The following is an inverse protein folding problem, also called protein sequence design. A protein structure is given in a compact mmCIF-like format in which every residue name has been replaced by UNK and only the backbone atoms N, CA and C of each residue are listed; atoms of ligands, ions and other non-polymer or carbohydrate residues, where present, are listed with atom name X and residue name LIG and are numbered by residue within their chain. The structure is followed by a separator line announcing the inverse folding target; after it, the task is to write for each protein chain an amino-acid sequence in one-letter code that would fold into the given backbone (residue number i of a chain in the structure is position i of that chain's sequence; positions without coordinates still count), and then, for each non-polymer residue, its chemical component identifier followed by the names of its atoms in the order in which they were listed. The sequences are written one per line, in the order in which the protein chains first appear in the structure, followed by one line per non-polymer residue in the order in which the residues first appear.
data_IF_274761615995
#
_entry.id   IF_274761615995
#
_cell.length_a   1.000
_cell.length_b   1.000
_cell.length_c   1.000
_cell.angle_alpha   90.00
_cell.angle_beta   90.00
_cell.angle_gamma   90.00
#
_symmetry.space_group_name_H-M   'P 1'
#
loop_
_entity.id
_entity.type
_entity.pdbx_description
1 polymer ?
#
# COMPACT_ATOMS: atom_id res chain seq x y z
N UNK A 1 7.04 18.56 16.24
CA UNK A 1 5.76 18.04 15.46
C UNK A 1 5.06 18.43 16.75
N UNK A 2 3.67 19.32 16.08
CA UNK A 2 2.69 19.73 17.17
C UNK A 2 1.17 18.88 16.86
N UNK A 3 0.87 17.76 16.36
CA UNK A 3 0.23 16.90 16.20
C UNK A 3 -0.30 15.84 16.84
N UNK A 4 0.48 15.14 17.32
CA UNK A 4 0.21 13.67 18.56
C UNK A 4 -1.38 13.43 18.67
N UNK A 5 -1.94 12.84 17.60
CA UNK A 5 -3.19 12.18 17.99
C UNK A 5 -3.72 12.08 19.39
N UNK A 6 -4.74 13.10 19.65
CA UNK A 6 -5.28 13.12 20.77
C UNK A 6 -6.07 11.75 21.32
N UNK A 7 -6.44 10.73 20.07
CA UNK A 7 -7.16 9.06 20.09
C UNK A 7 -5.68 8.37 19.58
N UNK A 8 -5.72 6.87 20.16
CA UNK A 8 -4.86 6.44 19.16
C UNK A 8 -5.63 6.10 18.19
N UNK A 9 -4.65 5.14 17.66
CA UNK A 9 -5.69 4.32 16.44
C UNK A 9 -6.93 3.33 16.79
N UNK A 10 -7.37 2.95 15.56
CA UNK A 10 -8.87 1.70 16.16
C UNK A 10 -8.73 0.37 16.07
N UNK A 11 -7.41 0.26 15.73
CA UNK A 11 -6.94 -1.45 15.21
C UNK A 11 -5.75 -1.38 15.54
N UNK A 12 -5.38 -3.26 16.14
CA UNK A 12 -4.03 -3.79 16.25
C UNK A 12 -3.09 -3.03 16.64
N UNK A 13 -2.03 -2.75 15.92
CA UNK A 13 -0.71 -2.30 16.13
C UNK A 13 -0.89 -0.51 16.73
N UNK A 14 -2.04 -0.13 16.58
CA UNK A 14 -1.88 1.42 16.38
C UNK A 14 -3.38 1.77 18.02
N UNK A 15 -3.99 0.47 18.32
CA UNK A 15 -5.27 0.87 19.11
C UNK A 15 -4.77 1.07 20.41
N UNK A 16 -3.95 0.35 20.84
CA UNK A 16 -3.45 0.69 22.67
C UNK A 16 -2.13 1.41 22.57
N UNK A 17 -1.62 1.77 21.36
CA UNK A 17 -0.20 2.84 21.73
C UNK A 17 -0.43 3.83 22.58
N UNK A 18 0.36 4.24 23.61
CA UNK A 18 0.57 5.16 24.35
C UNK A 18 0.95 6.17 23.89
N UNK A 19 0.30 7.21 24.14
CA UNK A 19 0.48 8.68 23.92
C UNK A 19 1.99 9.43 24.18
N UNK A 20 2.68 9.71 23.33
CA UNK A 20 4.26 9.85 23.31
C UNK A 20 4.35 11.31 24.16
N UNK A 21 5.19 10.84 25.10
CA UNK A 21 5.53 11.70 26.34
C UNK A 21 6.77 13.04 25.53
N UNK A 22 6.77 13.92 26.61
CA UNK A 22 7.77 14.70 25.67
C UNK A 22 9.30 14.58 25.56
N UNK A 23 10.10 13.82 26.32
CA UNK A 23 11.16 13.51 25.58
C UNK A 23 10.83 12.37 24.43
N UNK A 24 10.38 11.46 24.53
CA UNK A 24 9.65 10.57 23.24
C UNK A 24 9.64 11.87 21.63
N UNK A 25 8.82 12.85 21.89
CA UNK A 25 9.34 13.83 21.27
C UNK A 25 10.10 14.49 20.75
N UNK A 26 10.83 15.12 21.51
CA UNK A 26 11.85 15.82 21.21
C UNK A 26 13.05 14.65 20.87
N UNK A 27 13.11 13.43 21.40
CA UNK A 27 13.93 12.69 20.49
C UNK A 27 13.63 12.42 18.97
N UNK A 28 12.34 11.70 19.07
CA UNK A 28 11.77 12.08 17.37
C UNK A 28 12.15 13.21 16.57
N UNK A 29 12.18 14.65 17.09
CA UNK A 29 12.46 16.04 16.35
C UNK A 29 13.33 16.03 15.84
N UNK A 30 14.52 15.73 17.11
CA UNK A 30 15.85 15.46 17.07
C UNK A 30 16.41 14.55 15.50
N UNK A 31 15.87 13.50 15.92
CA UNK A 31 16.24 11.99 14.74
C UNK A 31 15.73 12.40 13.51
N UNK A 32 14.29 13.08 12.82
CA UNK A 32 14.04 13.71 12.20
C UNK A 32 15.22 14.93 11.35
N UNK A 33 15.52 15.69 12.24
CA UNK A 33 16.59 16.89 12.02
C UNK A 33 17.61 15.78 11.65
N UNK A 34 18.03 15.08 11.85
CA UNK A 34 19.45 14.52 11.91
C UNK A 34 19.29 13.60 10.41
N UNK A 35 17.87 13.01 10.51
CA UNK A 35 17.56 12.80 8.93
C UNK A 35 17.62 13.67 7.96
N UNK A 36 17.03 14.94 7.76
CA UNK A 36 17.23 15.82 7.14
C UNK A 36 19.01 15.97 6.89
N UNK A 37 19.47 16.05 7.71
CA UNK A 37 21.06 16.50 7.72
C UNK A 37 21.49 15.94 6.65
N UNK A 38 21.61 14.35 6.61
CA UNK A 38 21.82 13.45 6.38
C UNK A 38 21.38 13.32 4.73
N UNK A 39 20.16 13.38 4.36
CA UNK A 39 19.50 13.56 2.93
C UNK A 39 20.14 15.12 2.32
N UNK A 40 20.59 16.35 3.56
CA UNK A 40 21.01 16.89 2.54
C UNK A 40 22.00 16.39 1.64
N UNK A 41 22.92 15.73 2.33
CA UNK A 41 24.28 14.95 1.41
C UNK A 41 24.27 14.29 0.33
N UNK A 42 22.97 13.47 0.54
CA UNK A 42 22.33 12.88 -0.73
C UNK A 42 21.68 14.12 -2.10
N UNK A 43 21.20 14.72 -1.36
CA UNK A 43 21.07 16.03 -2.81
C UNK A 43 22.37 16.21 -3.03
N UNK A 44 22.86 16.91 -1.89
CA UNK A 44 24.77 17.37 -3.14
C UNK A 44 25.50 16.38 -3.55
N UNK A 45 25.21 14.85 -3.13
CA UNK A 45 25.73 13.95 -4.19
C UNK A 45 24.68 14.06 -5.82
N UNK A 46 23.52 13.97 -5.63
CA UNK A 46 22.80 13.84 -6.62
C UNK A 46 23.22 15.04 -7.31
N UNK A 47 23.39 16.69 -6.86
CA UNK A 47 24.17 17.67 -7.94
C UNK A 47 25.13 17.16 -8.17
N UNK A 48 25.86 16.72 -8.08
CA UNK A 48 27.61 16.41 -8.12
C UNK A 48 27.27 15.09 -9.72
N UNK A 49 26.48 14.24 -9.75
CA UNK A 49 25.92 13.76 -10.50
C UNK A 49 26.09 14.19 -11.49
N UNK A 50 24.80 15.27 -11.56
CA UNK A 50 24.33 15.99 -13.04
C UNK A 50 25.31 17.03 -13.33
N UNK A 51 26.14 17.74 -12.58
CA UNK A 51 27.38 18.13 -12.75
C UNK A 51 28.08 17.67 -13.92
N UNK A 52 28.79 16.53 -13.00
CA UNK A 52 29.54 15.51 -14.00
C UNK A 52 29.27 15.30 -15.57
N UNK A 53 27.76 14.82 -15.72
CA UNK A 53 26.84 14.45 -16.84
C UNK A 53 26.86 15.45 -18.10
N UNK A 54 26.44 17.21 -17.30
CA UNK A 54 26.77 18.16 -18.06
C UNK A 54 27.99 18.72 -18.55
N UNK A 55 28.97 18.13 -18.47
CA UNK A 55 30.32 17.82 -19.14
C UNK A 55 30.22 17.20 -20.06
N UNK A 56 29.12 15.88 -20.37
CA UNK A 56 28.53 15.36 -21.28
C UNK A 56 27.61 15.51 -21.68
N UNK A 57 27.16 16.03 -22.60
CA UNK A 57 25.96 16.52 -23.48
C UNK A 57 25.31 15.45 -24.12
N UNK A 58 26.22 14.56 -24.54
CA UNK A 58 25.61 13.49 -25.68
C UNK A 58 25.17 12.30 -24.56
N UNK A 59 25.70 12.13 -23.65
CA UNK A 59 25.55 10.86 -23.23
C UNK A 59 24.50 11.21 -21.57
N UNK A 60 24.22 12.61 -21.40
CA UNK A 60 23.03 12.43 -20.62
C UNK A 60 21.74 13.20 -21.74
N UNK A 61 22.04 13.73 -22.57
CA UNK A 61 20.61 13.27 -23.40
C UNK A 61 19.99 11.84 -23.89
N UNK A 62 21.39 10.75 -23.83
CA UNK A 62 20.59 9.56 -23.66
C UNK A 62 20.63 8.86 -22.37
N UNK A 63 20.39 9.82 -21.55
CA UNK A 63 20.59 8.80 -19.73
C UNK A 63 18.80 8.81 -19.57
N UNK A 64 18.24 7.92 -19.14
CA UNK A 64 17.16 8.02 -17.90
C UNK A 64 17.94 7.82 -16.73
N UNK A 65 17.35 8.85 -16.31
CA UNK A 65 17.76 9.42 -14.33
C UNK A 65 16.52 9.21 -13.79
N UNK A 66 16.50 8.01 -13.00
CA UNK A 66 15.50 7.69 -11.95
C UNK A 66 15.36 8.01 -10.31
N UNK A 67 14.86 8.77 -9.85
CA UNK A 67 15.01 9.07 -8.28
C UNK A 67 14.15 8.73 -7.41
N UNK A 68 14.26 7.52 -6.70
CA UNK A 68 12.87 6.79 -6.05
C UNK A 68 13.18 6.11 -4.80
N UNK A 69 12.12 5.54 -3.82
CA UNK A 69 12.80 4.99 -2.46
C UNK A 69 12.37 3.01 -2.40
N UNK A 70 12.60 2.37 -1.64
CA UNK A 70 12.28 1.52 -1.37
C UNK A 70 10.72 1.33 -0.42
N UNK A 71 11.03 2.51 0.44
CA UNK A 71 9.96 2.59 1.48
C UNK A 71 10.05 4.01 2.13
N UNK A 72 8.72 4.44 2.35
CA UNK A 72 8.50 5.16 3.29
C UNK A 72 9.24 5.34 5.03
N UNK A 73 8.99 6.58 5.69
CA UNK A 73 9.31 6.16 7.14
C UNK A 73 8.62 7.01 8.10
N UNK A 74 7.99 6.44 8.75
CA UNK A 74 7.08 7.09 9.74
C UNK A 74 7.91 7.44 11.40
N UNK A 75 7.85 8.75 12.17
CA UNK A 75 8.55 9.25 13.32
C UNK A 75 7.33 9.93 14.16
N UNK A 76 6.73 9.05 14.63
CA UNK A 76 5.76 9.66 15.54
C UNK A 76 3.89 9.48 15.40
N UNK A 77 4.10 9.43 14.11
CA UNK A 77 2.72 9.34 13.40
C UNK A 77 2.47 8.18 13.70
N UNK A 78 0.50 8.48 14.18
CA UNK A 78 -0.28 7.41 14.27
C UNK A 78 0.30 7.09 16.25
N UNK A 79 1.33 7.59 16.72
CA UNK A 79 2.01 7.49 18.24
C UNK A 79 3.27 6.40 17.79
N UNK A 80 3.50 6.42 16.63
CA UNK A 80 4.01 5.28 16.38
C UNK A 80 5.87 5.95 16.57
N UNK A 81 6.46 4.44 16.89
CA UNK A 81 7.99 4.85 17.48
C UNK A 81 8.71 5.08 15.80
N UNK A 82 9.73 5.70 15.64
CA UNK A 82 10.99 5.97 14.60
C UNK A 82 10.83 4.71 13.60
N UNK A 83 10.59 4.65 12.45
CA UNK A 83 9.91 2.76 11.60
C UNK A 83 9.99 2.91 10.31
N UNK A 84 9.61 1.70 10.21
CA UNK A 84 8.89 1.48 9.29
C UNK A 84 8.26 0.08 8.81
N UNK A 85 7.12 0.07 8.11
CA UNK A 85 6.37 -1.64 7.99
C UNK A 85 4.73 -1.08 8.19
N UNK A 86 4.31 -0.15 8.29
CA UNK A 86 2.92 0.17 8.03
C UNK A 86 2.35 0.36 7.12
N UNK A 87 1.08 0.26 6.72
CA UNK A 87 0.29 0.73 5.58
C UNK A 87 -0.15 2.23 5.22
N UNK A 88 0.28 2.92 5.68
CA UNK A 88 0.42 4.28 6.12
C UNK A 88 0.36 4.95 5.34
N UNK A 89 0.65 6.85 4.81
CA UNK A 89 1.08 6.99 3.60
C UNK A 89 2.32 7.81 3.43
N UNK A 90 3.17 7.64 5.40
CA UNK A 90 4.22 7.65 5.34
C UNK A 90 5.20 6.85 5.23
N UNK A 91 4.11 5.68 5.36
CA UNK A 91 5.85 4.65 5.26
C UNK A 91 5.56 3.97 3.36
N UNK A 92 4.18 4.42 3.06
CA UNK A 92 4.22 3.49 1.85
C UNK A 92 4.26 4.32 0.49
N UNK A 93 3.76 5.82 0.65
CA UNK A 93 3.66 6.86 -0.36
C UNK A 93 5.54 7.51 -0.86
N UNK A 94 6.47 6.88 -1.57
CA UNK A 94 7.71 7.03 -1.95
C UNK A 94 7.94 7.85 -3.06
N UNK A 95 8.79 8.87 -3.44
CA UNK A 95 9.18 9.68 -4.47
C UNK A 95 9.43 8.51 -5.97
N UNK A 96 8.73 9.04 -6.34
CA UNK A 96 9.15 8.45 -8.19
C UNK A 96 9.86 9.29 -9.03
N UNK A 97 10.67 9.94 -9.17
CA UNK A 97 10.74 10.82 -10.23
C UNK A 97 11.80 10.22 -11.54
N UNK A 98 11.58 10.86 -12.66
CA UNK A 98 12.48 10.26 -13.78
C UNK A 98 12.62 11.72 -15.04
N UNK A 99 13.54 11.18 -15.60
CA UNK A 99 13.86 12.10 -17.02
C UNK A 99 14.63 11.37 -17.85
N UNK A 100 14.72 11.73 -19.20
CA UNK A 100 15.80 10.66 -19.84
C UNK A 100 14.86 11.18 -21.23
N UNK A 101 14.93 10.28 -22.55
CA UNK A 101 14.91 10.92 -23.88
C UNK A 101 13.70 10.69 -23.83
N UNK A 102 13.01 11.19 -24.41
CA UNK A 102 11.64 11.35 -24.89
C UNK A 102 10.48 11.27 -23.66
N UNK A 103 11.01 11.64 -22.39
CA UNK A 103 10.54 11.42 -21.13
C UNK A 103 9.69 12.87 -20.85
N UNK A 104 8.27 13.00 -20.34
CA UNK A 104 7.36 14.12 -20.46
C UNK A 104 8.07 15.23 -19.58
N UNK A 105 8.87 16.34 -19.96
CA UNK A 105 9.18 17.38 -19.16
C UNK A 105 7.61 17.78 -18.34
N UNK A 106 7.84 18.42 -16.90
CA UNK A 106 7.40 19.16 -15.77
C UNK A 106 5.76 18.38 -16.50
N UNK A 107 5.42 17.10 -15.98
CA UNK A 107 4.71 16.28 -15.83
C UNK A 107 4.26 15.53 -14.00
N UNK A 108 3.17 16.14 -13.86
CA UNK A 108 3.00 15.12 -12.64
C UNK A 108 1.65 13.84 -13.29
N UNK A 109 2.24 12.91 -12.88
CA UNK A 109 1.01 11.38 -13.01
C UNK A 109 0.42 11.58 -11.55
N UNK A 110 -0.98 11.41 -11.43
CA UNK A 110 -1.65 11.28 -10.21
C UNK A 110 -2.09 9.89 -9.88
N UNK A 111 -2.05 9.15 -11.38
CA UNK A 111 -2.52 7.75 -11.05
C UNK A 111 -1.62 7.11 -10.54
N UNK A 112 -1.92 6.23 -9.12
CA UNK A 112 -1.12 5.11 -8.43
C UNK A 112 -0.09 4.45 -9.67
N UNK A 113 1.07 4.08 -8.68
CA UNK A 113 1.85 3.24 -9.45
C UNK A 113 2.48 2.20 -8.08
N UNK A 114 3.17 1.15 -8.28
CA UNK A 114 4.06 0.73 -7.04
C UNK A 114 5.38 0.25 -7.94
N UNK A 115 6.21 -0.68 -6.93
CA UNK A 115 7.22 -1.44 -7.43
C UNK A 115 7.34 -2.32 -8.48
N UNK A 116 6.18 -2.49 -8.41
CA UNK A 116 6.02 -4.13 -9.64
C UNK A 116 6.43 -3.38 -10.76
N UNK A 117 5.69 -2.29 -11.07
CA UNK A 117 5.92 -1.58 -12.38
C UNK A 117 7.41 -0.83 -13.18
N UNK A 118 7.65 -0.88 -11.92
CA UNK A 118 9.34 -0.61 -12.45
C UNK A 118 9.88 -1.45 -13.42
N UNK A 119 9.41 -2.56 -13.31
CA UNK A 119 10.40 -3.37 -14.64
C UNK A 119 9.60 -3.07 -15.81
N UNK A 120 7.98 -3.39 -16.15
CA UNK A 120 7.31 -2.73 -17.38
C UNK A 120 8.21 -1.93 -17.68
N UNK A 121 7.88 -1.08 -16.66
CA UNK A 121 8.33 0.78 -17.25
C UNK A 121 10.01 0.65 -18.42
N UNK A 122 10.60 -0.13 -17.71
CA UNK A 122 11.83 -0.46 -17.98
C UNK A 122 12.38 -1.04 -19.40
N UNK A 123 11.77 -2.12 -19.57
CA UNK A 123 11.28 -2.84 -20.16
C UNK A 123 10.60 -1.87 -21.65
N UNK A 124 9.74 -1.20 -21.62
CA UNK A 124 8.97 -0.23 -22.38
C UNK A 124 10.08 0.82 -22.72
N UNK A 125 10.98 1.40 -22.23
CA UNK A 125 12.18 2.46 -22.35
C UNK A 125 13.29 2.20 -22.71
N UNK A 126 13.49 0.44 -22.76
CA UNK A 126 14.51 -0.37 -23.73
C UNK A 126 14.09 -1.02 -24.76
N UNK A 127 12.60 -0.34 -25.22
CA UNK A 127 11.91 -0.83 -26.28
C UNK A 127 12.11 -2.78 -26.42
N UNK A 128 11.72 -3.13 -25.41
CA UNK A 128 11.85 -4.68 -25.08
C UNK A 128 10.22 -4.96 -25.05
N UNK A 129 9.62 -6.41 -25.65
CA UNK A 129 8.28 -6.62 -25.02
C UNK A 129 8.12 -6.93 -23.58
N UNK A 130 6.71 -6.87 -23.64
CA UNK A 130 6.74 -6.90 -21.87
C UNK A 130 6.41 -8.73 -21.77
N UNK A 131 6.34 -8.70 -20.79
CA UNK A 131 6.22 -10.72 -20.20
C UNK A 131 4.89 -10.78 -19.38
N UNK A 132 4.36 -11.79 -19.81
CA UNK A 132 3.27 -12.23 -19.50
C UNK A 132 3.05 -12.14 -17.99
N UNK A 133 4.05 -12.40 -17.25
CA UNK A 133 4.35 -12.73 -15.87
C UNK A 133 4.40 -11.57 -15.56
N UNK A 134 4.59 -10.40 -15.66
CA UNK A 134 5.19 -9.33 -15.10
C UNK A 134 3.46 -8.81 -14.16
N UNK A 135 3.55 -8.67 -12.94
CA UNK A 135 2.25 -8.46 -12.06
C UNK A 135 1.78 -6.87 -12.28
N UNK A 136 2.78 -5.89 -12.82
CA UNK A 136 2.64 -4.52 -12.88
C UNK A 136 2.55 -3.95 -14.32
N UNK A 137 2.13 -2.53 -14.59
CA UNK A 137 1.84 -2.04 -15.89
C UNK A 137 3.02 -1.40 -15.84
N UNK A 138 3.26 -0.99 -17.38
CA UNK A 138 4.27 0.55 -17.52
C UNK A 138 3.40 1.46 -17.23
N UNK A 139 4.53 2.58 -16.60
CA UNK A 139 4.07 3.66 -16.00
C UNK A 139 4.11 4.50 -17.25
N UNK A 140 3.06 5.34 -17.39
CA UNK A 140 3.17 6.59 -18.71
C UNK A 140 3.84 7.67 -19.12
N UNK A 141 5.37 7.44 -18.73
CA UNK A 141 6.04 8.04 -18.08
C UNK A 141 6.53 9.33 -20.00
N UNK A 142 6.55 8.88 -20.96
CA UNK A 142 6.60 9.22 -22.10
C UNK A 142 5.79 10.17 -22.50
N UNK A 143 6.28 11.14 -23.27
CA UNK A 143 5.30 12.61 -24.19
C UNK A 143 3.89 11.58 -24.65
N UNK A 144 4.43 10.89 -25.62
CA UNK A 144 3.21 10.22 -26.64
C UNK A 144 2.57 9.55 -25.14
N UNK A 145 2.81 8.85 -24.34
CA UNK A 145 1.75 8.29 -23.49
C UNK A 145 0.56 8.91 -22.56
N UNK A 146 0.97 10.05 -22.40
CA UNK A 146 -0.12 11.35 -22.12
C UNK A 146 -1.47 11.36 -23.04
N UNK A 147 -1.94 10.23 -23.54
CA UNK A 147 -3.81 10.34 -23.79
C UNK A 147 -4.33 10.06 -23.15
N UNK A 148 -5.65 10.63 -23.24
CA UNK A 148 -6.87 10.06 -22.97
C UNK A 148 -7.24 8.50 -22.43
N UNK A 149 -6.74 7.89 -23.43
CA UNK A 149 -6.49 6.23 -23.60
C UNK A 149 -5.93 5.72 -22.78
N UNK A 150 -4.82 6.24 -21.93
CA UNK A 150 -3.78 5.61 -21.51
C UNK A 150 -4.58 4.92 -20.36
N UNK A 151 -3.76 3.87 -20.15
CA UNK A 151 -4.12 2.35 -19.16
C UNK A 151 -4.39 3.30 -17.57
N UNK A 152 -5.33 3.93 -17.23
CA UNK A 152 -5.64 3.72 -15.74
C UNK A 152 -5.94 2.48 -14.88
N UNK A 153 -4.18 2.74 -14.22
CA UNK A 153 -4.66 1.79 -12.69
C UNK A 153 -5.84 2.56 -11.74
N UNK A 154 -5.95 2.30 -11.17
CA UNK A 154 -7.10 2.61 -10.02
C UNK A 154 -6.21 2.41 -8.85
N UNK A 155 -5.29 0.93 -8.77
CA UNK A 155 -5.53 0.38 -7.37
C UNK A 155 -4.00 0.17 -7.47
N UNK A 156 -3.67 0.01 -5.89
CA UNK A 156 -2.39 -0.26 -5.76
C UNK A 156 -2.27 -1.28 -4.47
N UNK A 157 -1.89 -3.11 -4.60
CA UNK A 157 -1.78 -3.33 -3.57
C UNK A 157 -0.03 -3.56 -2.50
N UNK A 158 -0.78 -3.46 -1.33
CA UNK A 158 0.00 -3.14 -0.20
C UNK A 158 0.56 -4.35 0.81
N UNK A 159 1.10 -5.21 1.24
CA UNK A 159 1.18 -5.91 2.23
C UNK A 159 2.51 -5.91 2.98
N UNK A 160 2.59 -6.44 3.99
CA UNK A 160 3.39 -6.74 5.29
C UNK A 160 3.33 -8.31 5.91
N UNK A 161 4.21 -8.87 6.26
CA UNK A 161 4.08 -9.79 7.21
C UNK A 161 5.27 -10.10 8.11
N UNK A 162 4.40 -10.32 9.38
CA UNK A 162 5.24 -11.01 10.70
C UNK A 162 5.19 -9.66 11.26
N UNK A 163 6.28 -9.25 12.02
CA UNK A 163 6.55 -8.44 13.20
C UNK A 163 7.04 -7.10 12.49
N UNK A 164 6.84 -6.05 13.41
CA UNK A 164 6.86 -4.60 12.83
C UNK A 164 8.16 -4.33 12.97
N UNK A 165 9.04 -3.08 12.87
CA UNK A 165 10.58 -3.11 13.38
C UNK A 165 10.68 -1.73 13.98
N UNK A 166 10.85 -1.56 15.27
CA UNK A 166 10.92 -0.41 15.58
C UNK A 166 12.69 -0.02 15.49
N UNK A 167 12.98 1.59 15.09
CA UNK A 167 13.70 1.96 14.63
C UNK A 167 14.52 2.98 15.97
N UNK A 168 15.69 3.41 16.18
CA UNK A 168 15.89 4.12 17.27
C UNK A 168 16.21 3.43 18.79
N UNK A 169 16.84 3.86 19.55
CA UNK A 169 16.60 3.48 21.26
C UNK A 169 16.24 3.78 22.46
N UNK A 170 14.83 4.92 21.56
CA UNK A 170 14.00 5.43 22.90
C UNK A 170 12.40 4.75 23.20
N UNK A 171 12.59 3.87 22.20
CA UNK A 171 11.43 2.93 22.09
C UNK A 171 11.64 1.45 22.61
N UNK A 172 12.86 1.26 22.68
CA UNK A 172 13.27 -0.33 22.85
C UNK A 172 12.07 -1.17 24.06
N UNK A 173 11.83 -0.50 24.54
CA UNK A 173 10.62 -1.12 25.97
C UNK A 173 9.35 -2.07 25.00
N UNK A 174 9.08 -0.83 23.95
CA UNK A 174 7.96 -1.80 22.85
C UNK A 174 8.43 -2.37 21.88
N UNK A 175 9.66 -2.90 21.77
CA UNK A 175 9.60 -3.80 21.10
C UNK A 175 10.23 -5.09 21.69
N UNK A 176 11.00 -5.22 22.89
CA UNK A 176 11.38 -6.33 23.48
C UNK A 176 10.66 -5.93 24.91
N UNK A 177 10.07 -7.07 25.36
CA UNK A 177 9.85 -7.62 27.07
C UNK A 177 10.74 -6.68 28.18
N UNK A 178 11.88 -6.16 28.14
CA UNK A 178 12.97 -5.57 29.22
C UNK A 178 12.05 -5.24 30.16
N UNK A 179 11.71 -6.25 30.93
CA UNK A 179 11.79 -6.17 32.45
C UNK A 179 13.23 -5.44 33.12
N UNK A 180 13.38 -4.79 33.80
CA UNK A 180 14.75 -4.27 34.12
C UNK A 180 15.70 -5.38 34.93
N UNK A 181 15.21 -6.40 35.21
CA UNK A 181 15.78 -7.57 36.22
C UNK A 181 15.69 -9.28 36.51
N UNK A 182 15.90 -9.68 34.99
CA UNK A 182 15.48 -10.80 34.75
C UNK A 182 16.97 -11.20 33.90
N UNK A 183 18.22 -11.43 34.03
CA UNK A 183 19.09 -12.45 33.50
C UNK A 183 18.58 -14.08 33.72
N UNK A 184 17.92 -14.35 34.18
CA UNK A 184 17.13 -15.39 34.53
C UNK A 184 15.66 -15.86 34.21
N UNK A 185 14.94 -15.77 32.76
CA UNK A 185 13.88 -16.45 32.90
C UNK A 185 13.60 -17.03 31.45
N UNK A 186 14.09 -18.50 31.50
CA UNK A 186 12.97 -19.21 30.26
C UNK A 186 11.65 -19.76 30.81
N UNK A 187 10.92 -19.57 30.08
CA UNK A 187 9.45 -20.15 30.11
C UNK A 187 8.71 -19.82 31.30
N UNK A 188 8.23 -18.69 31.00
CA UNK A 188 6.53 -18.24 31.06
C UNK A 188 5.98 -17.47 29.83
N UNK A 189 5.03 -17.88 29.33
CA UNK A 189 4.84 -17.75 27.78
C UNK A 189 4.95 -16.32 27.69
N UNK A 190 5.34 -15.86 26.13
CA UNK A 190 5.76 -14.61 26.02
C UNK A 190 4.50 -13.63 26.15
N UNK A 191 4.07 -12.79 26.56
CA UNK A 191 3.17 -11.73 26.34
C UNK A 191 3.61 -11.17 25.26
N UNK A 192 2.84 -11.19 24.03
CA UNK A 192 2.84 -9.94 22.62
C UNK A 192 3.14 -8.97 23.03
N UNK A 193 4.38 -8.44 22.15
CA UNK A 193 4.73 -7.22 22.29
C UNK A 193 3.93 -6.17 21.43
N UNK A 194 3.67 -5.14 21.25
CA UNK A 194 3.23 -4.16 20.80
C UNK A 194 2.86 -5.10 18.82
N UNK A 195 3.76 -5.27 18.49
CA UNK A 195 4.62 -5.15 16.92
C UNK A 195 4.99 -6.60 16.35
N UNK A 196 4.31 -7.10 17.63
CA UNK A 196 4.82 -9.23 17.04
C UNK A 196 3.69 -9.36 15.73
N UNK A 197 2.50 -8.93 15.81
CA UNK A 197 1.17 -9.36 14.96
C UNK A 197 0.78 -8.23 13.80
N UNK A 198 1.79 -7.67 13.24
CA UNK A 198 1.65 -6.76 12.17
C UNK A 198 1.65 -7.15 10.06
N UNK A 199 0.83 -8.55 10.34
CA UNK A 199 0.63 -8.90 8.90
C UNK A 199 -0.39 -8.04 8.52
N UNK A 200 -1.00 -7.78 7.51
CA UNK A 200 -1.76 -6.71 6.78
C UNK A 200 -1.94 -6.95 5.07
N UNK A 201 -2.99 -6.99 4.62
CA UNK A 201 -3.09 -6.94 3.05
C UNK A 201 -3.40 -5.05 3.19
N UNK A 202 -3.50 -3.86 2.37
CA UNK A 202 -3.95 -3.16 2.28
C UNK A 202 -4.18 -2.58 0.71
N UNK A 203 -4.99 -2.46 0.38
CA UNK A 203 -5.39 -1.58 -0.86
C UNK A 203 -5.62 0.01 -1.23
N UNK A 204 -4.57 0.73 -1.58
CA UNK A 204 -5.01 2.16 -1.84
C UNK A 204 -5.66 1.81 -3.37
N UNK A 205 -6.73 2.48 -3.40
CA UNK A 205 -7.33 2.78 -4.47
C UNK A 205 -7.72 4.88 -4.74
N UNK A 206 -7.05 5.03 -6.16
CA UNK A 206 -7.28 6.56 -5.97
C UNK A 206 -7.29 6.81 -7.30
N UNK A 207 -8.60 7.57 -7.59
CA UNK A 207 -9.16 8.82 -9.12
C UNK A 207 -8.93 9.95 -8.66
N UNK A 208 -9.83 10.53 -9.69
CA UNK A 208 -9.90 11.98 -9.81
C UNK A 208 -11.13 12.10 -8.15
N UNK A 209 -11.92 11.18 -8.51
CA UNK A 209 -13.45 11.24 -8.25
C UNK A 209 -13.16 10.49 -6.38
N UNK A 210 -12.39 9.95 -6.26
CA UNK A 210 -12.31 9.06 -4.94
C UNK A 210 -10.93 8.57 -4.73
N UNK A 211 -10.59 8.51 -3.42
CA UNK A 211 -9.19 8.19 -2.41
C UNK A 211 -9.53 7.22 -1.37
N UNK A 212 -9.15 6.23 -1.34
CA UNK A 212 -9.20 5.18 -0.05
C UNK A 212 -8.51 4.65 0.27
N UNK A 213 -7.93 4.50 1.29
CA UNK A 213 -6.91 3.34 1.80
C UNK A 213 -8.12 2.57 2.79
N UNK A 214 -8.17 0.83 2.40
CA UNK A 214 -8.60 -0.37 3.04
C UNK A 214 -7.69 -1.12 3.11
N UNK A 215 -7.51 -2.02 5.00
CA UNK A 215 -6.87 -2.63 5.38
C UNK A 215 -7.35 -4.25 6.00
N UNK A 216 -7.10 -4.89 5.67
CA UNK A 216 -7.36 -6.30 6.41
C UNK A 216 -6.32 -6.86 7.26
N UNK A 217 -5.95 -7.11 8.61
CA UNK A 217 -5.08 -7.61 9.33
C UNK A 217 -5.66 -8.58 9.54
N UNK A 218 -4.49 -9.65 9.66
CA UNK A 218 -4.20 -11.14 9.97
C UNK A 218 -5.32 -11.33 10.81
N UNK A 219 -5.82 -10.69 12.25
CA UNK A 219 -6.81 -11.22 12.76
C UNK A 219 -8.26 -10.32 12.92
N UNK A 220 -8.50 -9.74 11.98
CA UNK A 220 -9.64 -9.75 10.94
C UNK A 220 -10.26 -8.58 11.55
N UNK A 221 -9.76 -7.72 11.89
CA UNK A 221 -9.42 -6.23 12.28
C UNK A 221 -9.30 -5.67 10.53
N UNK A 222 -10.21 -4.32 10.78
CA UNK A 222 -10.21 -3.50 9.13
C UNK A 222 -9.95 -2.38 9.48
N UNK A 223 -9.26 -1.50 8.69
CA UNK A 223 -9.58 -0.12 8.53
C UNK A 223 -10.12 0.82 7.15
N UNK A 224 -10.54 1.63 7.27
CA UNK A 224 -10.78 2.51 5.96
C UNK A 224 -10.43 3.96 5.81
N UNK A 225 -9.78 4.42 5.32
CA UNK A 225 -9.46 5.58 5.07
C UNK A 225 -10.37 6.23 4.03
N UNK A 226 -10.90 7.50 3.53
CA UNK A 226 -11.21 8.25 2.79
C UNK A 226 -9.95 9.36 2.59
N UNK A 227 -9.14 8.95 1.82
CA UNK A 227 -8.12 10.05 1.84
C UNK A 227 -7.51 11.43 1.51
N UNK A 228 -8.71 11.67 0.74
CA UNK A 228 -9.35 12.98 0.06
C UNK A 228 -9.69 13.95 1.60
N UNK A 229 -10.89 13.08 2.06
CA UNK A 229 -11.12 13.80 3.34
C UNK A 229 -10.54 13.71 4.98
N UNK A 230 -9.56 12.87 5.33
CA UNK A 230 -8.56 12.08 6.55
C UNK A 230 -6.91 12.07 5.63
N UNK A 231 -6.43 12.81 4.59
CA UNK A 231 -4.84 12.26 3.96
C UNK A 231 -3.85 12.11 5.41
N UNK A 232 -4.37 11.88 6.68
CA UNK A 232 -3.30 11.30 7.61
C UNK A 232 -4.28 10.60 8.76
N UNK A 233 -5.05 9.64 8.16
CA UNK A 233 -5.63 8.31 8.03
C UNK A 233 -6.03 8.54 9.80
N UNK A 234 -6.67 9.33 10.47
CA UNK A 234 -6.89 9.62 11.39
C UNK A 234 -8.34 9.21 12.16
N UNK A 235 -9.45 8.69 11.18
CA UNK A 235 -10.31 8.81 11.25
C UNK A 235 -10.32 7.05 10.61
N UNK A 236 -10.96 6.51 11.47
CA UNK A 236 -11.24 4.81 10.73
C UNK A 236 -12.78 4.44 10.16
N UNK A 237 -13.17 4.96 8.92
CA UNK A 237 -14.35 4.71 8.34
C UNK A 237 -15.22 3.60 8.76
N UNK A 238 -14.82 2.23 8.67
CA UNK A 238 -15.19 0.79 9.69
C UNK A 238 -15.30 0.72 10.76
N UNK A 239 -14.37 1.80 11.41
CA UNK A 239 -15.17 1.56 12.86
C UNK A 239 -16.24 2.13 13.41
N UNK A 240 -17.06 1.48 14.24
CA UNK A 240 -18.63 2.17 14.01
C UNK A 240 -18.78 3.33 14.91
N UNK A 241 -17.54 3.86 13.94
CA UNK A 241 -18.16 5.80 14.69
C UNK A 241 -18.78 6.47 13.85
N UNK A 242 -19.97 7.23 13.85
CA UNK A 242 -20.83 7.84 13.15
C UNK A 242 -20.25 9.39 12.73
N UNK A 243 -19.42 9.00 11.22
CA UNK A 243 -18.86 9.60 10.52
C UNK A 243 -19.69 10.17 9.41
N UNK A 244 -19.87 11.39 8.89
CA UNK A 244 -20.60 11.95 7.59
C UNK A 244 -19.55 11.50 6.71
N UNK A 245 -20.00 10.15 6.46
CA UNK A 245 -19.17 9.64 4.63
C UNK A 245 -20.37 9.91 3.66
N UNK A 246 -20.21 10.63 2.40
CA UNK A 246 -21.58 10.52 1.90
C UNK A 246 -22.08 8.87 1.00
N UNK A 247 -20.82 7.70 1.27
CA UNK A 247 -20.67 6.68 0.79
C UNK A 247 -21.28 5.95 1.73
N UNK A 248 -21.97 4.88 1.16
CA UNK A 248 -22.61 3.65 2.14
C UNK A 248 -21.58 2.62 2.45
N UNK A 249 -20.87 3.00 3.78
CA UNK A 249 -20.20 2.60 4.10
C UNK A 249 -19.86 0.86 3.76
N UNK A 250 -21.28 0.10 4.38
CA UNK A 250 -21.19 -1.38 4.50
C UNK A 250 -21.06 -1.64 2.75
N UNK A 251 -21.58 -1.01 1.91
CA UNK A 251 -21.47 -1.36 0.88
C UNK A 251 -19.92 -1.49 0.04
N UNK A 252 -19.50 0.06 0.02
CA UNK A 252 -18.10 0.43 -0.16
C UNK A 252 -17.17 -0.62 0.27
N UNK A 253 -16.77 -0.96 1.22
CA UNK A 253 -16.27 -2.30 2.29
C UNK A 253 -16.69 -3.62 1.25
N UNK A 254 -17.50 -3.97 1.16
CA UNK A 254 -17.62 -5.25 0.47
C UNK A 254 -16.68 -5.09 -1.13
N UNK A 255 -17.12 -3.78 -1.73
CA UNK A 255 -16.41 -3.80 -2.89
C UNK A 255 -14.83 -3.62 -2.69
N UNK A 256 -14.21 -3.00 -2.15
CA UNK A 256 -12.87 -3.56 -1.40
C UNK A 256 -12.02 -3.93 -1.26
N UNK A 257 -13.11 -5.27 -0.18
CA UNK A 257 -12.56 -6.34 0.49
C UNK A 257 -12.72 -7.29 -1.01
N UNK A 258 -13.32 -7.37 -1.79
CA UNK A 258 -13.61 -8.26 -2.96
C UNK A 258 -12.03 -8.29 -3.84
N UNK A 259 -12.56 -6.68 -4.01
CA UNK A 259 -10.34 -6.35 -4.73
C UNK A 259 -9.64 -6.69 -4.15
N UNK A 260 -9.25 -6.67 -2.60
CA UNK A 260 -8.12 -6.94 -1.92
C UNK A 260 -8.16 -8.67 -2.01
N UNK A 261 -9.72 -9.19 -2.13
CA UNK A 261 -9.34 -10.71 -2.50
C UNK A 261 -8.78 -10.87 -4.02
N UNK A 262 -8.98 -10.37 -4.78
CA UNK A 262 -9.04 -10.59 -6.31
C UNK A 262 -7.51 -10.33 -6.30
N UNK A 263 -6.48 -9.39 -5.37
CA UNK A 263 -5.44 -8.74 -5.39
C UNK A 263 -4.41 -9.75 -4.73
N UNK A 264 -5.00 -10.61 -3.78
CA UNK A 264 -4.67 -11.04 -2.67
C UNK A 264 -2.95 -12.43 -2.59
N UNK A 265 -3.80 -13.09 -3.80
CA UNK A 265 -2.92 -14.06 -4.72
C UNK A 265 -2.88 -13.75 -5.79
N UNK A 266 -3.13 -12.25 -6.33
CA UNK A 266 -3.18 -12.41 -7.85
C UNK A 266 -1.27 -12.31 -8.53
N UNK A 267 -1.49 -13.05 -10.12
CA UNK A 267 -0.08 -13.35 -10.71
C UNK A 267 -0.49 -12.48 -12.30
N UNK A 268 0.31 -12.06 -12.83
CA UNK A 268 0.19 -11.68 -14.00
C UNK A 268 -0.82 -10.93 -14.36
N UNK A 269 -1.98 -11.16 -15.42
CA UNK A 269 -2.83 -10.62 -15.69
C UNK A 269 -3.88 -9.96 -14.66
N UNK A 270 -4.26 -11.24 -13.79
CA UNK A 270 -4.87 -10.86 -12.93
C UNK A 270 -4.25 -10.08 -11.86
N UNK A 271 -3.45 -9.41 -11.37
CA UNK A 271 -2.86 -8.22 -11.01
C UNK A 271 -2.99 -6.60 -12.28
N UNK A 272 -2.62 -7.08 -12.97
CA UNK A 272 -2.77 -5.90 -13.63
C UNK A 272 -4.53 -5.36 -14.02
N UNK A 273 -5.30 -6.07 -14.11
CA UNK A 273 -6.50 -5.99 -14.51
C UNK A 273 -7.30 -7.00 -13.72
N UNK A 274 -7.61 -6.65 -12.31
CA UNK A 274 -8.42 -7.79 -11.35
C UNK A 274 -9.41 -7.41 -11.71
N UNK A 275 -10.22 -6.05 -11.82
CA UNK A 275 -11.59 -5.96 -12.70
C UNK A 275 -12.06 -6.90 -13.33
N UNK A 276 -11.21 -6.93 -14.66
CA UNK A 276 -11.54 -8.03 -15.73
C UNK A 276 -11.54 -9.32 -15.26
N UNK A 277 -11.08 -9.68 -14.25
CA UNK A 277 -10.32 -11.05 -13.58
C UNK A 277 -11.69 -11.31 -12.88
N UNK A 278 -12.70 -10.39 -12.17
CA UNK A 278 -13.74 -10.42 -11.54
C UNK A 278 -15.02 -10.24 -12.49
N UNK A 279 -14.57 -9.90 -13.65
CA UNK A 279 -15.72 -9.31 -14.68
C UNK A 279 -15.69 -9.88 -15.86
N UNK A 280 -15.58 -11.17 -16.61
CA UNK A 280 -14.80 -10.98 -17.83
C UNK A 280 -14.96 -10.45 -18.84
N UNK A 281 -16.65 -10.13 -18.85
CA UNK A 281 -17.35 -9.26 -19.70
C UNK A 281 -16.67 -7.81 -19.76
N UNK A 282 -16.21 -7.17 -18.42
CA UNK A 282 -15.30 -6.23 -18.90
C UNK A 282 -16.05 -4.91 -18.64
N UNK A 283 -17.11 -4.83 -18.25
CA UNK A 283 -18.58 -4.07 -17.65
C UNK A 283 -18.41 -3.02 -16.72
N UNK A 284 -17.67 -4.01 -15.52
CA UNK A 284 -17.02 -2.96 -14.56
C UNK A 284 -15.39 -2.66 -14.56
N UNK A 285 -15.38 -1.67 -14.81
CA UNK A 285 -13.87 -0.91 -14.94
C UNK A 285 -13.40 -0.23 -14.11
N UNK A 286 -14.30 0.67 -12.91
CA UNK A 286 -13.81 1.44 -12.00
C UNK A 286 -14.54 0.57 -10.39
N UNK A 287 -14.11 1.77 -9.82
CA UNK A 287 -15.33 1.36 -8.22
C UNK A 287 -16.59 2.41 -8.18
N UNK A 288 -16.13 3.17 -9.55
CA UNK A 288 -17.43 4.08 -9.47
C UNK A 288 -18.81 3.20 -9.98
N UNK A 289 -17.93 2.20 -11.12
CA UNK A 289 -18.74 1.43 -11.78
C UNK A 289 -19.29 0.36 -10.74
N UNK A 290 -18.74 -0.42 -9.39
CA UNK A 290 -18.37 -1.37 -8.84
C UNK A 290 -19.64 -1.03 -7.77
N UNK A 291 -19.94 0.73 -7.51
CA UNK A 291 -20.84 0.73 -6.39
C UNK A 291 -22.11 0.67 -7.49
N UNK A 292 -22.46 0.57 -8.21
CA UNK A 292 -23.68 0.54 -8.78
C UNK A 292 -24.74 -0.50 -8.13
N UNK A 293 -25.82 -0.43 -7.33
CA UNK A 293 -26.73 -1.28 -6.71
C UNK A 293 -27.49 -2.73 -7.15
N UNK A 294 -27.03 -3.03 -8.84
CA UNK A 294 -27.28 -4.09 -9.56
C UNK A 294 -25.81 -4.93 -9.25
N UNK A 295 -24.83 -5.00 -8.89
CA UNK A 295 -23.70 -5.54 -7.97
C UNK A 295 -23.79 -6.26 -6.50
N UNK A 296 -24.95 -5.36 -6.01
CA UNK A 296 -25.24 -5.69 -4.65
C UNK A 296 -25.09 -6.74 -4.07
N UNK A 297 -25.56 -7.73 -4.73
CA UNK A 297 -25.89 -9.37 -4.63
C UNK A 297 -25.00 -10.30 -4.80
N UNK A 298 -24.26 -9.54 -6.04
CA UNK A 298 -22.74 -10.20 -6.29
C UNK A 298 -21.61 -10.04 -4.95
N UNK A 299 -21.57 -8.39 -5.03
CA UNK A 299 -20.12 -8.41 -3.62
C UNK A 299 -20.90 -8.80 -2.28
N UNK A 300 -21.77 -8.98 -1.94
CA UNK A 300 -22.69 -9.32 -0.70
C UNK A 300 -22.25 -10.82 -0.82
N UNK A 301 -22.19 -12.24 -1.99
CA UNK A 301 -22.15 -13.23 -1.78
C UNK A 301 -20.73 -13.33 -1.82
N UNK A 302 -19.86 -12.96 -2.03
CA UNK A 302 -18.03 -12.98 -2.09
C UNK A 302 -17.52 -13.70 -0.66
N UNK A 303 -16.43 -14.15 -0.45
CA UNK A 303 -16.19 -14.48 0.80
C UNK A 303 -15.07 -13.15 1.22
N UNK A 304 -15.53 -13.50 2.59
CA UNK A 304 -14.51 -11.89 2.82
C UNK A 304 -12.79 -12.49 3.19
N UNK A 305 -12.30 -11.39 2.95
CA UNK A 305 -10.82 -11.43 3.08
C UNK A 305 -10.29 -12.04 4.90
N UNK A 306 -9.78 -12.73 5.14
CA UNK A 306 -9.68 -13.58 6.22
C UNK A 306 -8.18 -14.05 6.01
N UNK A 307 -7.63 -14.19 7.10
CA UNK A 307 -6.61 -15.10 7.29
C UNK A 307 -6.57 -16.18 8.25
N UNK A 308 -6.31 -17.51 7.94
CA UNK A 308 -5.82 -19.04 8.88
C UNK A 308 -5.43 -18.71 10.36
N UNK A 309 -4.26 -17.92 9.57
CA UNK A 309 -3.15 -17.79 10.71
C UNK A 309 -2.25 -16.48 10.58
N UNK A 310 -1.86 -15.24 11.47
CA UNK A 310 -0.58 -14.41 11.49
C UNK A 310 0.40 -14.88 11.15
N UNK A 311 0.48 -15.83 10.36
CA UNK A 311 2.03 -16.46 9.78
C UNK A 311 3.11 -14.63 10.28
N UNK A 312 4.40 -15.58 10.43
CA UNK A 312 5.70 -14.22 10.35
C UNK A 312 6.11 -14.35 8.54
N UNK A 313 5.58 -14.83 7.66
CA UNK A 313 5.49 -14.58 6.67
C UNK A 313 4.32 -15.37 5.49
N UNK A 314 4.98 -14.51 3.87
CA UNK A 314 3.82 -15.06 3.14
C UNK A 314 4.00 -16.83 3.19
N UNK A 315 2.51 -17.24 3.67
CA UNK A 315 2.17 -18.88 3.47
C UNK A 315 1.08 -18.99 2.69
N UNK A 316 1.23 -18.90 1.26
CA UNK A 316 -0.56 -19.16 0.69
C UNK A 316 -1.58 -19.60 1.47
N UNK A 317 -1.03 -21.22 1.54
CA UNK A 317 -2.22 -22.04 1.87
C UNK A 317 -2.86 -21.70 3.64
N UNK A 318 -2.25 -20.46 4.78
CA UNK A 318 -2.88 -20.26 5.73
C UNK A 318 -3.38 -18.65 5.24
N UNK A 319 -3.41 -17.99 4.07
CA UNK A 319 -4.51 -16.90 4.25
C UNK A 319 -5.85 -16.99 3.28
N UNK A 320 -6.28 -18.20 3.88
CA UNK A 320 -7.86 -18.56 3.82
C UNK A 320 -8.45 -18.35 2.44
N UNK A 321 -9.72 -17.44 1.99
CA UNK A 321 -9.75 -17.36 1.07
C UNK A 321 -9.12 -16.49 0.02
N UNK A 322 -8.71 -17.22 -1.18
CA UNK A 322 -7.93 -16.92 -1.75
C UNK A 322 -8.38 -15.94 -3.22
N UNK A 323 -9.43 -16.32 -3.95
CA UNK A 323 -9.87 -16.12 -4.80
C UNK A 323 -11.67 -15.51 -5.11
N UNK A 324 -11.96 -14.52 -5.32
CA UNK A 324 -13.60 -13.88 -5.67
C UNK A 324 -14.32 -14.90 -6.45
N UNK A 325 -15.36 -15.09 -6.31
CA UNK A 325 -16.47 -15.53 -7.19
C UNK A 325 -16.58 -14.76 -8.64
N UNK A 326 -16.90 -15.47 -9.67
CA UNK A 326 -16.40 -14.65 -10.71
C UNK A 326 -17.93 -13.67 -10.98
N UNK A 327 -18.53 -13.35 -11.83
CA UNK A 327 -19.64 -12.22 -11.98
C UNK A 327 -20.11 -12.96 -13.38
N UNK A 328 -21.46 -13.69 -13.29
CA UNK A 328 -21.92 -14.43 -14.23
C UNK A 328 -22.79 -13.64 -15.08
N UNK A 329 -23.20 -12.50 -14.65
CA UNK A 329 -24.35 -11.90 -15.01
C UNK A 329 -25.66 -12.17 -14.44
N UNK A 330 -26.56 -11.43 -14.47
CA UNK A 330 -27.85 -11.93 -14.25
C UNK A 330 -28.91 -13.06 -14.74
N UNK A 331 -28.40 -13.56 -15.62
CA UNK A 331 -28.71 -14.98 -16.21
C UNK A 331 -28.19 -16.09 -16.08
N UNK A 332 -26.66 -16.25 -15.40
CA UNK A 332 -26.09 -17.78 -15.01
C UNK A 332 -26.06 -17.60 -13.85
N UNK A 333 -27.01 -18.64 -13.47
CA UNK A 333 -26.75 -19.52 -12.87
C UNK A 333 -26.34 -20.64 -12.48
N UNK A 334 -25.40 -21.23 -11.99
CA UNK A 334 -25.22 -22.80 -12.69
C UNK A 334 -23.94 -22.65 -13.78
N UNK A 335 -22.79 -22.58 -13.09
CA UNK A 335 -21.73 -23.24 -13.82
C UNK A 335 -20.60 -23.55 -13.30
N UNK A 336 -20.28 -24.74 -12.58
CA UNK A 336 -19.12 -25.04 -11.21
C UNK A 336 -17.61 -24.98 -12.37
N UNK A 337 -17.03 -24.16 -11.40
CA UNK A 337 -15.65 -24.02 -11.85
C UNK A 337 -14.87 -24.73 -11.96
N UNK A 338 -14.30 -25.13 -13.45
CA UNK A 338 -13.41 -25.76 -13.67
C UNK A 338 -11.65 -24.79 -13.79
N UNK A 339 -11.28 -25.59 -13.23
CA UNK A 339 -9.96 -24.61 -12.80
C UNK A 339 -8.67 -25.03 -13.61
N UNK A 340 -8.97 -24.70 -14.95
CA UNK A 340 -8.12 -25.32 -16.07
C UNK A 340 -7.46 -24.15 -17.06
N UNK A 341 -7.66 -23.01 -16.66
CA UNK A 341 -6.77 -22.03 -17.36
C UNK A 341 -6.01 -20.76 -16.60
N UNK A 342 -5.59 -20.73 -15.63
CA UNK A 342 -4.64 -20.48 -14.94
C UNK A 342 -3.25 -21.27 -14.27
N UNK A 343 -2.46 -21.10 -15.10
CA UNK A 343 -0.95 -21.70 -15.08
C UNK A 343 -0.36 -20.46 -15.79
#
# INVERSE_FOLDING_TARGET
MESIPRRPGTVSYFKDLPRLNKSQVQYLDNFQRRRLQSLQDVDDLVEGIFETLLDYPDVLANTYIIYTADNGFHLGQHRLPAGKTCGIEEDVNVPFIIRGPEIAKNKTLKSPSSHTDLAPTLFKLADFSLRDDFDGLPIPVKFADHTPDSIKTEHVNIECWGSGIIEGTVFANLSMQVTPNNHDRALTAPQEGYFDHNTYKTLRIVSEKYEFMYTVWCNGEHELYDMKRDPYQTFNLHAKQPQCSSYNIAQLVKRLDTLVLTLKNCQGDSCRHPRKAMFPSGEVTSLQHALATSYDEFFSSQPWVSFDECTQGYIPELEGPARPYLYQGSFARDAELRDEHWI
#
